data_IF_786135257972
#
_entry.id   IF_786135257972
#
_cell.length_a   1.000
_cell.length_b   1.000
_cell.length_c   1.000
_cell.angle_alpha   90.00
_cell.angle_beta   90.00
_cell.angle_gamma   90.00
#
_symmetry.space_group_name_H-M   'P 1'
#
loop_
_entity.id
_entity.type
_entity.pdbx_description
1 polymer ?
#
# COMPACT_ATOMS: atom_id res chain seq x y z
N UNK A 1 24.26 -27.90 -30.96
CA UNK A 1 24.43 -27.67 -29.65
C UNK A 1 24.68 -26.06 -29.06
N UNK A 2 24.57 -25.36 -29.83
CA UNK A 2 25.10 -23.52 -29.89
C UNK A 2 23.72 -22.75 -30.41
N UNK A 3 22.81 -22.67 -30.97
CA UNK A 3 21.96 -22.25 -31.60
C UNK A 3 20.64 -21.95 -30.67
N UNK A 4 20.78 -23.14 -29.34
CA UNK A 4 19.07 -22.70 -28.93
C UNK A 4 19.44 -21.75 -27.61
N UNK A 5 21.05 -21.25 -27.27
CA UNK A 5 21.36 -20.07 -26.23
C UNK A 5 21.09 -19.05 -26.26
N UNK A 6 20.65 -18.63 -27.61
CA UNK A 6 20.49 -16.97 -28.13
C UNK A 6 19.08 -16.54 -28.13
N UNK A 7 17.82 -17.25 -27.25
CA UNK A 7 16.74 -17.17 -27.65
C UNK A 7 16.09 -16.18 -26.51
N UNK A 8 17.11 -16.79 -25.45
CA UNK A 8 16.48 -16.18 -24.04
C UNK A 8 17.49 -14.62 -23.71
N UNK A 9 17.23 -13.68 -24.69
CA UNK A 9 17.30 -12.93 -24.14
C UNK A 9 15.58 -11.92 -24.20
N UNK A 10 15.64 -12.24 -22.80
CA UNK A 10 14.69 -11.25 -21.78
C UNK A 10 13.85 -10.32 -22.39
N UNK A 11 13.03 -10.23 -22.81
CA UNK A 11 12.39 -8.72 -23.34
C UNK A 11 12.01 -8.17 -22.05
N UNK A 12 12.65 -7.72 -20.99
CA UNK A 12 12.34 -7.10 -19.82
C UNK A 12 10.87 -6.01 -20.38
N UNK A 13 10.07 -6.92 -20.25
CA UNK A 13 8.43 -6.17 -20.22
C UNK A 13 8.77 -5.01 -18.98
N UNK A 14 8.24 -3.53 -19.27
CA UNK A 14 7.96 -2.76 -17.76
C UNK A 14 6.84 -3.97 -17.47
N UNK A 15 6.85 -4.21 -16.26
CA UNK A 15 6.41 -4.80 -15.23
C UNK A 15 5.20 -3.44 -14.51
N UNK A 16 4.25 -3.27 -15.32
CA UNK A 16 2.77 -2.52 -15.10
C UNK A 16 2.84 -3.48 -13.84
N UNK A 17 2.86 -3.01 -12.42
CA UNK A 17 2.01 -4.01 -11.41
C UNK A 17 0.72 -2.89 -11.44
N UNK A 18 -0.41 -3.01 -11.35
CA UNK A 18 -1.93 -2.51 -10.93
C UNK A 18 -1.58 -2.47 -9.58
N UNK A 19 -0.67 -1.15 -9.27
CA UNK A 19 0.05 -1.05 -7.70
C UNK A 19 -1.44 -0.84 -7.37
N UNK A 20 -1.12 -1.88 -5.94
CA UNK A 20 -2.41 -2.01 -5.27
C UNK A 20 -1.84 -0.93 -4.07
N UNK A 21 -2.40 0.15 -3.42
CA UNK A 21 -2.16 0.62 -2.56
C UNK A 21 -2.68 -0.06 -1.38
N UNK A 22 -1.59 -0.08 -0.58
CA UNK A 22 -1.72 -0.45 1.47
C UNK A 22 -1.85 0.72 2.23
N UNK A 23 -3.18 1.18 2.40
CA UNK A 23 -3.28 2.25 3.25
C UNK A 23 -3.80 1.83 4.73
N UNK A 24 -3.18 2.70 6.07
CA UNK A 24 -3.47 2.62 7.17
C UNK A 24 -4.03 4.04 6.97
N UNK A 25 -5.32 3.48 7.84
CA UNK A 25 -5.98 4.86 7.91
C UNK A 25 -6.81 4.88 9.74
N UNK A 26 -6.29 6.02 10.34
CA UNK A 26 -6.79 6.52 11.87
C UNK A 26 -8.08 7.21 11.49
N UNK A 27 -8.57 7.30 10.93
CA UNK A 27 -10.05 8.36 10.95
C UNK A 27 -11.17 7.05 11.45
N UNK A 28 -12.95 8.00 11.39
CA UNK A 28 -13.66 7.17 11.17
C UNK A 28 -13.64 6.50 9.99
N UNK A 29 -14.03 4.85 10.77
CA UNK A 29 -14.42 4.50 9.53
C UNK A 29 -15.25 4.89 7.85
N UNK A 30 -16.11 5.18 8.28
CA UNK A 30 -17.02 5.90 6.97
C UNK A 30 -16.52 6.96 6.25
N UNK A 31 -14.98 7.64 6.76
CA UNK A 31 -14.29 8.20 6.09
C UNK A 31 -13.18 7.85 5.16
N UNK A 32 -12.81 6.44 6.13
CA UNK A 32 -11.90 5.79 5.22
C UNK A 32 -11.95 5.08 4.27
N UNK A 33 -13.22 4.54 4.17
CA UNK A 33 -14.11 3.95 3.26
C UNK A 33 -14.53 4.71 1.79
N UNK A 34 -15.05 6.03 2.12
CA UNK A 34 -15.85 6.62 1.24
C UNK A 34 -14.53 6.93 0.29
N UNK A 35 -13.00 7.24 1.53
CA UNK A 35 -11.69 8.10 0.58
C UNK A 35 -11.37 6.80 -0.26
N UNK A 36 -10.85 5.74 0.60
CA UNK A 36 -10.38 4.73 -0.26
C UNK A 36 -11.59 4.16 -1.70
N UNK A 37 -12.90 4.28 -1.96
CA UNK A 37 -13.63 3.85 -2.87
C UNK A 37 -13.60 5.23 -3.98
N UNK A 38 -13.46 6.13 -3.66
CA UNK A 38 -13.15 7.23 -4.65
C UNK A 38 -12.17 7.55 -5.31
N UNK A 39 -10.86 7.22 -4.33
CA UNK A 39 -9.51 6.74 -4.84
C UNK A 39 -9.83 5.76 -5.90
N UNK A 40 -9.90 5.22 -5.67
CA UNK A 40 -9.72 4.20 -6.73
C UNK A 40 -11.00 3.99 -7.60
N UNK A 41 -12.13 4.64 -7.82
CA UNK A 41 -12.98 5.33 -8.67
C UNK A 41 -11.86 6.19 -9.88
N UNK A 42 -11.56 7.49 -9.36
CA UNK A 42 -10.12 8.23 -9.62
C UNK A 42 -9.23 7.63 -10.63
N UNK A 43 -9.02 6.70 -9.93
CA UNK A 43 -7.13 6.79 -10.32
C UNK A 43 -7.23 4.81 -11.16
N UNK A 44 -8.27 4.24 -10.56
CA UNK A 44 -7.84 2.14 -11.01
C UNK A 44 -7.02 2.04 -10.13
N UNK A 45 -6.40 2.17 -9.32
CA UNK A 45 -6.08 2.00 -8.22
C UNK A 45 -6.14 0.94 -7.40
N UNK A 46 -6.41 0.16 -7.31
CA UNK A 46 -7.02 -0.83 -5.77
C UNK A 46 -6.23 -0.45 -4.67
N UNK A 47 -6.94 -0.18 -3.54
CA UNK A 47 -6.53 -0.12 -2.23
C UNK A 47 -7.02 -1.07 -1.17
N UNK A 48 -5.96 -1.70 -0.76
CA UNK A 48 -6.09 -2.71 0.48
C UNK A 48 -6.09 -1.86 1.88
N UNK A 49 -7.49 -1.53 2.26
CA UNK A 49 -7.55 -0.24 3.62
C UNK A 49 -7.32 -1.41 4.71
N UNK A 50 -6.40 -0.98 5.98
CA UNK A 50 -6.63 -1.09 7.46
C UNK A 50 -6.53 -0.39 7.98
N UNK A 51 -7.90 -0.03 9.21
CA UNK A 51 -8.36 1.14 10.16
C UNK A 51 -8.04 0.60 11.34
N UNK A 52 -7.38 1.56 11.79
CA UNK A 52 -6.53 1.39 13.51
C UNK A 52 -6.35 2.68 13.90
N UNK A 53 -6.49 2.97 15.13
CA UNK A 53 -6.18 4.11 16.08
C UNK A 53 -4.77 4.61 15.89
N UNK A 54 -4.57 5.82 15.70
CA UNK A 54 -3.21 6.42 15.81
C UNK A 54 -2.36 5.75 16.55
N UNK A 55 -2.66 5.39 17.61
CA UNK A 55 -1.39 4.71 18.89
C UNK A 55 -0.94 2.90 18.17
N UNK A 56 -2.19 2.49 17.49
CA UNK A 56 -2.23 1.06 17.12
C UNK A 56 -1.23 1.05 15.71
N UNK A 57 -1.38 2.35 15.01
CA UNK A 57 -1.30 2.36 13.56
C UNK A 57 0.64 2.47 13.70
N UNK A 58 0.90 3.38 15.16
CA UNK A 58 2.12 4.08 14.82
C UNK A 58 3.27 2.78 15.43
N UNK A 59 2.23 1.88 16.56
CA UNK A 59 3.26 0.31 17.13
C UNK A 59 2.86 -0.36 16.25
N UNK A 60 2.31 -0.42 14.67
CA UNK A 60 2.49 -1.61 14.15
C UNK A 60 3.62 -0.75 12.94
N UNK A 61 3.54 0.57 12.44
CA UNK A 61 4.68 0.76 11.77
C UNK A 61 5.63 0.38 12.51
N UNK A 62 6.10 0.99 13.83
CA UNK A 62 7.22 0.86 14.20
C UNK A 62 7.50 -0.55 14.42
N UNK A 63 7.01 -1.95 14.57
CA UNK A 63 7.43 -3.18 14.69
C UNK A 63 7.35 -3.46 13.23
N UNK A 64 7.15 -2.84 11.82
CA UNK A 64 7.22 -3.30 10.69
C UNK A 64 8.00 -2.80 9.88
N UNK A 65 8.98 -2.12 10.62
CA UNK A 65 10.13 -1.43 10.10
C UNK A 65 11.17 -1.78 9.25
N UNK A 66 11.34 -3.33 9.68
CA UNK A 66 12.34 -3.62 8.58
C UNK A 66 12.01 -4.07 7.88
N UNK A 67 10.47 -4.37 7.09
CA UNK A 67 9.50 -5.08 6.42
C UNK A 67 8.31 -4.74 6.42
N UNK A 68 8.22 -3.27 5.68
CA UNK A 68 6.93 -2.22 6.04
C UNK A 68 5.54 -3.26 4.98
N UNK A 69 4.56 -3.54 5.43
CA UNK A 69 3.50 -3.96 4.80
C UNK A 69 2.48 -2.94 4.43
N UNK A 70 2.76 -1.43 5.04
CA UNK A 70 1.82 -0.19 4.53
C UNK A 70 2.19 0.32 3.59
N UNK A 71 1.86 1.47 2.49
CA UNK A 71 2.99 2.38 1.79
C UNK A 71 2.26 3.61 2.28
N UNK A 72 0.89 3.84 3.30
CA UNK A 72 0.75 5.55 3.20
C UNK A 72 -0.06 5.31 4.74
N UNK A 73 0.10 5.95 5.53
CA UNK A 73 -0.66 6.38 7.00
C UNK A 73 -1.34 7.53 7.03
N UNK A 74 -3.00 7.62 7.08
CA UNK A 74 -3.52 8.38 6.63
C UNK A 74 -4.67 9.24 7.90
N UNK A 75 -4.56 10.70 8.17
CA UNK A 75 -5.21 10.51 8.95
C UNK A 75 -5.13 10.17 10.51
N UNK A 76 -5.79 10.64 11.58
CA UNK A 76 -5.65 10.19 13.00
C UNK A 76 -4.74 11.67 13.41
N UNK A 77 -4.59 11.48 14.89
CA UNK A 77 -3.83 12.34 15.28
C UNK A 77 -2.38 11.99 15.27
N UNK A 78 -1.44 13.65 15.37
CA UNK A 78 -0.27 13.61 14.74
C UNK A 78 0.76 13.34 16.34
N UNK A 79 0.24 13.68 17.37
CA UNK A 79 0.33 13.22 18.80
C UNK A 79 -0.42 11.75 19.25
N UNK A 80 -0.07 10.44 18.74
CA UNK A 80 -0.79 9.47 19.75
C UNK A 80 -0.07 9.36 20.92
N UNK A 81 -1.01 9.56 21.87
CA UNK A 81 0.10 9.38 23.44
C UNK A 81 0.60 8.00 23.29
N UNK A 82 2.06 7.66 23.35
CA UNK A 82 2.76 6.28 22.87
C UNK A 82 4.00 6.79 23.72
#
# INVERSE_FOLDING_TARGET
MALLSVLLAATTLPAYAAGRLKLYCSTDIAWCELMSKEFEKRTGIRVGMTRASSGETLAKIRAEKSNPKGDVWWGGTGDPHL
#
